data_IF_721349687596
#
_entry.id   IF_721349687596
#
_cell.length_a   1.000
_cell.length_b   1.000
_cell.length_c   1.000
_cell.angle_alpha   90.00
_cell.angle_beta   90.00
_cell.angle_gamma   90.00
#
_symmetry.space_group_name_H-M   'P 1'
#
loop_
_entity.id
_entity.type
_entity.pdbx_description
1 polymer ?
#
# COMPACT_ATOMS: atom_id res chain seq x y z
N UNK A 1 15.49 16.85 17.47
CA UNK A 1 14.47 15.40 17.60
C UNK A 1 13.06 15.40 17.42
N UNK A 2 12.57 15.75 17.84
CA UNK A 2 10.76 16.27 16.93
C UNK A 2 11.12 16.42 15.28
N UNK A 3 11.42 17.24 14.91
CA UNK A 3 11.64 17.07 13.39
C UNK A 3 11.65 15.95 12.83
N UNK A 4 12.89 15.20 13.70
CA UNK A 4 13.63 14.04 12.69
C UNK A 4 12.25 12.82 12.98
N UNK A 5 11.32 12.76 13.90
CA UNK A 5 10.47 12.14 13.95
C UNK A 5 9.40 12.43 13.15
N UNK A 6 8.81 13.87 13.03
CA UNK A 6 7.60 13.66 12.03
C UNK A 6 8.23 14.10 11.00
N UNK A 7 9.66 13.69 9.79
CA UNK A 7 10.37 13.18 8.95
C UNK A 7 10.20 11.69 8.35
N UNK A 8 10.43 11.16 9.81
CA UNK A 8 10.44 9.55 9.57
C UNK A 8 8.82 9.73 9.44
N UNK A 9 7.96 9.96 10.25
CA UNK A 9 6.63 9.51 9.84
C UNK A 9 5.95 10.10 8.51
N UNK A 10 6.50 11.38 8.05
CA UNK A 10 5.55 11.75 7.24
C UNK A 10 6.51 10.74 5.92
N UNK A 11 7.81 10.31 5.68
CA UNK A 11 8.39 9.45 5.07
C UNK A 11 7.45 7.94 4.64
N UNK A 12 7.16 7.70 5.92
CA UNK A 12 6.82 6.29 6.22
C UNK A 12 4.73 6.19 5.44
N UNK A 13 4.10 7.10 5.74
CA UNK A 13 2.98 7.24 5.48
C UNK A 13 2.90 8.06 3.72
N UNK A 14 4.12 8.80 3.22
CA UNK A 14 4.21 8.68 1.96
C UNK A 14 4.41 7.24 1.26
N UNK A 15 5.70 6.52 1.35
CA UNK A 15 5.40 5.03 1.40
C UNK A 15 4.50 4.55 1.11
N UNK A 16 3.89 4.14 2.44
CA UNK A 16 2.16 3.31 2.06
C UNK A 16 1.64 4.09 1.06
N UNK A 17 1.42 5.10 1.15
CA UNK A 17 0.27 6.01 0.01
C UNK A 17 0.58 5.76 -1.52
N UNK A 18 1.67 5.92 -1.45
CA UNK A 18 2.55 5.41 -2.97
C UNK A 18 2.54 4.02 -3.40
N UNK A 19 2.43 3.12 -2.02
CA UNK A 19 2.17 1.32 -2.38
C UNK A 19 0.84 1.57 -2.91
N UNK A 20 -0.18 1.87 -1.69
CA UNK A 20 -1.73 1.70 -2.51
C UNK A 20 -1.72 2.41 -3.99
N UNK A 21 -1.62 3.18 -4.17
CA UNK A 21 -1.44 3.64 -5.49
C UNK A 21 -1.06 2.63 -6.38
N UNK A 22 0.45 2.23 -6.41
CA UNK A 22 1.02 1.33 -6.82
C UNK A 22 0.27 -0.28 -7.35
N UNK A 23 -0.96 -0.36 -6.25
CA UNK A 23 -1.82 -1.48 -6.41
C UNK A 23 -3.26 -0.87 -7.15
N UNK A 24 -3.84 0.52 -6.97
CA UNK A 24 -4.63 0.93 -7.85
C UNK A 24 -4.40 0.71 -8.97
N UNK A 25 -2.99 1.19 -9.92
CA UNK A 25 -2.68 0.75 -10.70
C UNK A 25 -2.53 -0.09 -11.54
N UNK A 26 -2.44 -1.19 -10.76
CA UNK A 26 -1.49 -2.73 -11.24
C UNK A 26 -2.66 -3.09 -11.21
N UNK A 27 -4.92 -2.92 -10.26
CA UNK A 27 -5.52 -2.93 -10.48
C UNK A 27 -6.47 -2.35 -11.88
N UNK A 28 -6.24 -1.25 -12.34
CA UNK A 28 -6.52 -0.76 -13.06
C UNK A 28 -5.76 -1.32 -14.47
N UNK A 29 -5.01 -1.50 -14.73
CA UNK A 29 -3.45 -2.92 -15.83
C UNK A 29 -4.48 -4.19 -15.97
N UNK A 30 -5.22 -4.21 -15.03
CA UNK A 30 -5.91 -5.79 -15.16
C UNK A 30 -7.36 -5.81 -15.59
N UNK A 31 -7.46 -4.39 -16.18
CA UNK A 31 -9.30 -4.51 -16.82
C UNK A 31 -8.90 -3.77 -18.30
N UNK A 32 -7.37 -3.19 -18.33
CA UNK A 32 -7.47 -2.97 -19.35
C UNK A 32 -6.55 -4.33 -21.20
N UNK A 33 -7.55 -4.24 -21.69
CA UNK A 33 -6.78 -5.15 -22.72
C UNK A 33 -5.47 -5.07 -22.73
N UNK A 34 -4.27 -6.21 -22.71
CA UNK A 34 -3.05 -6.10 -22.64
C UNK A 34 -2.03 -5.10 -22.06
N UNK A 35 -2.77 -4.97 -20.78
CA UNK A 35 -2.39 -4.24 -19.78
C UNK A 35 -0.81 -4.64 -18.68
N UNK A 36 -1.19 -5.66 -18.83
CA UNK A 36 -0.18 -6.97 -18.42
C UNK A 36 0.83 -7.35 -19.17
N UNK A 37 0.35 -7.35 -20.22
CA UNK A 37 1.92 -8.14 -21.60
C UNK A 37 2.61 -6.87 -21.39
N UNK A 38 2.12 -5.22 -21.54
CA UNK A 38 2.66 -4.18 -21.83
C UNK A 38 4.27 -4.25 -20.64
N UNK A 39 5.31 -3.77 -20.89
CA UNK A 39 6.76 -3.57 -20.25
C UNK A 39 6.34 -2.72 -18.91
N UNK A 40 5.09 -1.74 -18.46
CA UNK A 40 5.37 -1.60 -17.60
C UNK A 40 4.36 -2.03 -16.39
N UNK A 41 3.34 -2.72 -17.06
CA UNK A 41 2.64 -4.26 -16.37
C UNK A 41 3.61 -5.03 -15.57
N UNK A 42 4.56 -5.93 -16.22
CA UNK A 42 5.25 -6.53 -15.87
C UNK A 42 5.71 -6.05 -14.52
N UNK A 43 6.58 -4.61 -14.88
CA UNK A 43 7.23 -4.39 -13.96
C UNK A 43 6.81 -3.97 -12.78
N UNK A 44 5.08 -3.12 -12.81
CA UNK A 44 4.60 -3.31 -11.15
C UNK A 44 3.84 -4.68 -10.97
N UNK A 45 3.42 -5.73 -11.51
CA UNK A 45 2.75 -6.83 -11.67
C UNK A 45 4.01 -7.75 -10.40
N UNK A 46 5.47 -7.33 -10.60
CA UNK A 46 6.60 -7.73 -9.98
C UNK A 46 6.89 -7.02 -8.78
N UNK A 47 6.14 -6.06 -8.27
CA UNK A 47 6.17 -5.21 -7.32
C UNK A 47 4.87 -5.20 -6.30
N UNK A 48 3.95 -5.55 -6.90
CA UNK A 48 2.41 -6.33 -6.11
C UNK A 48 1.93 -7.24 -6.07
N UNK A 49 2.25 -8.28 -6.90
CA UNK A 49 2.23 -9.62 -7.04
C UNK A 49 2.72 -10.49 -5.61
N UNK A 50 3.89 -10.02 -5.13
CA UNK A 50 4.19 -10.68 -4.26
C UNK A 50 3.79 -10.78 -3.09
N UNK A 51 3.28 -9.33 -2.64
CA UNK A 51 2.16 -8.95 -1.53
C UNK A 51 0.85 -9.27 -1.48
N UNK A 52 -0.05 -9.31 -3.13
CA UNK A 52 -1.24 -10.01 -3.39
C UNK A 52 -1.08 -11.17 -3.33
N UNK A 53 -0.34 -11.61 -3.17
CA UNK A 53 -0.40 -13.34 -2.58
C UNK A 53 -1.06 -14.24 -1.43
N UNK A 54 -0.64 -13.05 -0.65
CA UNK A 54 -1.07 -13.08 0.71
C UNK A 54 -2.82 -12.56 0.96
N UNK A 55 -3.24 -12.13 -0.01
CA UNK A 55 -4.74 -12.01 0.08
C UNK A 55 -5.43 -12.90 -1.23
N UNK A 56 -4.96 -13.66 -2.12
CA UNK A 56 -5.22 -14.71 -3.08
C UNK A 56 -6.60 -15.55 -2.80
N UNK A 57 -6.72 -15.61 -1.32
CA UNK A 57 -7.97 -16.61 -1.03
C UNK A 57 -9.00 -16.07 -0.89
N UNK A 58 -8.95 -14.72 -1.28
CA UNK A 58 -10.18 -13.81 -1.39
C UNK A 58 -10.64 -13.51 -3.10
N UNK A 59 -10.24 -14.32 -3.35
CA UNK A 59 -10.58 -14.22 -4.78
C UNK A 59 -11.87 -14.41 -5.29
N UNK A 60 -12.48 -13.31 -5.91
CA UNK A 60 -14.21 -13.66 -6.33
C UNK A 60 -13.94 -13.32 -8.10
N UNK A 61 -14.58 -13.86 -8.45
CA UNK A 61 -14.66 -13.39 -10.43
C UNK A 61 -13.00 -13.20 -10.88
N UNK A 62 -12.77 -13.00 -11.90
CA UNK A 62 -11.52 -12.94 -13.01
C UNK A 62 -10.38 -11.91 -12.28
N UNK A 63 -10.57 -11.55 -11.48
CA UNK A 63 -9.70 -9.95 -11.19
C UNK A 63 -9.50 -10.31 -9.36
N UNK A 64 -10.56 -11.15 -8.65
CA UNK A 64 -10.13 -11.09 -7.38
C UNK A 64 -10.63 -9.87 -6.55
N UNK A 65 -11.13 -9.84 -5.36
CA UNK A 65 -10.96 -8.67 -4.39
C UNK A 65 -9.61 -8.42 -3.70
N UNK A 66 -8.38 -9.38 -4.39
CA UNK A 66 -7.08 -9.15 -3.55
C UNK A 66 -6.43 -7.83 -3.28
N UNK A 67 -6.77 -6.67 -4.70
CA UNK A 67 -6.46 -5.45 -4.37
C UNK A 67 -6.95 -4.54 -3.50
N UNK A 68 -8.10 -4.95 -3.47
CA UNK A 68 -9.47 -3.83 -2.46
C UNK A 68 -8.55 -4.33 -0.78
N UNK A 69 -8.54 -5.72 -0.71
CA UNK A 69 -7.91 -6.19 0.54
C UNK A 69 -6.74 -5.53 0.97
N UNK A 70 -5.64 -5.50 0.10
CA UNK A 70 -4.28 -5.07 0.29
C UNK A 70 -4.35 -3.55 0.41
N UNK A 71 -5.09 -2.94 -0.15
CA UNK A 71 -5.86 -1.41 0.33
C UNK A 71 -6.56 -1.04 1.66
N UNK A 72 -7.06 -1.89 2.09
CA UNK A 72 -8.07 -1.93 3.25
C UNK A 72 -6.69 -2.30 4.89
N UNK A 73 -6.12 -3.24 4.17
CA UNK A 73 -4.38 -3.37 5.23
C UNK A 73 -3.78 -2.34 5.14
N UNK A 74 -3.24 -2.05 3.99
CA UNK A 74 -2.12 -0.76 3.95
C UNK A 74 -2.97 0.45 4.52
N UNK A 75 -4.47 0.62 4.74
CA UNK A 75 -5.36 2.09 5.33
C UNK A 75 -5.17 1.58 6.34
N UNK A 76 -5.24 0.59 7.26
CA UNK A 76 -4.80 -0.25 8.57
C UNK A 76 -3.99 0.15 9.03
N UNK A 77 -2.65 -0.11 8.33
CA UNK A 77 -1.32 0.47 8.59
C UNK A 77 -1.27 1.95 8.52
N UNK A 78 -1.33 2.81 7.74
CA UNK A 78 -1.35 4.10 7.90
C UNK A 78 -2.19 5.25 9.21
N UNK A 79 -3.49 4.17 9.78
CA UNK A 79 -3.87 4.33 11.03
C UNK A 79 -3.32 4.35 12.17
N UNK A 80 -2.16 2.78 12.49
CA UNK A 80 -1.61 2.64 12.96
C UNK A 80 -0.18 3.62 12.85
N UNK A 81 0.29 4.28 12.04
CA UNK A 81 1.37 4.66 12.14
C UNK A 81 1.38 6.07 12.90
N UNK A 82 -0.25 6.90 12.47
CA UNK A 82 -0.36 7.62 13.04
C UNK A 82 -0.89 7.93 14.17
N UNK A 83 -1.18 6.43 15.13
CA UNK A 83 -1.59 6.35 16.37
C UNK A 83 0.04 6.36 17.00
N UNK A 84 0.97 6.12 16.54
CA UNK A 84 2.54 5.37 16.81
C UNK A 84 3.32 6.75 16.66
N UNK A 85 2.86 7.63 16.30
CA UNK A 85 3.71 9.37 15.74
C UNK A 85 2.76 9.89 16.66
N UNK A 86 1.84 9.76 17.29
CA UNK A 86 0.90 10.44 18.59
C UNK A 86 1.30 10.07 19.72
N UNK A 87 1.41 8.53 19.71
CA UNK A 87 1.82 8.10 21.42
C UNK A 87 3.53 8.64 21.36
N UNK A 88 4.51 8.39 20.42
CA UNK A 88 6.15 9.12 20.21
C UNK A 88 5.63 10.41 20.98
N UNK A 89 5.17 11.31 20.57
CA UNK A 89 5.05 12.69 20.62
C UNK A 89 4.55 13.17 21.81
N UNK A 90 3.89 12.79 22.62
CA UNK A 90 3.41 12.11 23.64
C UNK A 90 4.54 12.11 25.27
N UNK A 91 4.82 11.11 24.89
CA UNK A 91 6.35 10.39 25.12
C UNK A 91 7.03 11.69 25.20
N UNK A 92 6.95 12.59 24.40
CA UNK A 92 8.47 12.84 24.34
C UNK A 92 8.40 14.60 24.98
N UNK A 93 6.85 14.97 24.91
CA UNK A 93 6.45 16.51 25.52
C UNK A 93 6.29 16.03 27.19
N UNK A 94 5.73 14.48 27.41
CA UNK A 94 5.77 14.80 29.18
C UNK A 94 7.26 14.43 29.33
#
# INVERSE_FOLDING_TARGET
MLTLVLWIFKALNWLVSAYILLIVVYALLSWLPGGYQSRFGQIVGRLVEPFLRYFEFISLGPIGFGPVVAIVVLSLVQYGLQALQIMILNLLFT
#
